data_IF_096731922633
#
_entry.id   IF_096731922633
#
_cell.length_a   1.000
_cell.length_b   1.000
_cell.length_c   1.000
_cell.angle_alpha   90.00
_cell.angle_beta   90.00
_cell.angle_gamma   90.00
#
_symmetry.space_group_name_H-M   'P 1'
#
loop_
_entity.id
_entity.type
_entity.pdbx_description
1 polymer ?
#
# COMPACT_ATOMS: atom_id res chain seq x y z
N UNK A 1 43.41 -78.75 -49.47
CA UNK A 1 44.42 -78.37 -47.92
C UNK A 1 43.40 -76.93 -48.27
N UNK A 2 42.34 -76.42 -47.87
CA UNK A 2 42.04 -75.15 -47.55
C UNK A 2 42.34 -74.56 -46.25
N UNK A 3 42.79 -73.67 -46.13
CA UNK A 3 42.83 -72.69 -44.48
C UNK A 3 42.26 -71.80 -44.62
N UNK A 4 41.12 -71.60 -43.38
CA UNK A 4 40.30 -70.56 -42.86
C UNK A 4 40.86 -69.62 -42.23
N UNK A 5 41.46 -68.43 -42.40
CA UNK A 5 41.46 -67.08 -41.65
C UNK A 5 40.38 -66.67 -40.97
N UNK A 6 40.34 -67.36 -40.07
CA UNK A 6 39.10 -66.57 -38.69
C UNK A 6 39.96 -64.71 -38.58
N UNK A 7 38.92 -63.71 -39.27
CA UNK A 7 39.16 -62.71 -38.56
C UNK A 7 37.85 -61.88 -37.40
N UNK A 8 39.17 -61.91 -36.29
CA UNK A 8 38.12 -61.34 -35.22
C UNK A 8 37.91 -59.80 -35.24
N UNK A 9 36.63 -59.44 -35.68
CA UNK A 9 36.34 -57.90 -36.01
C UNK A 9 35.72 -57.96 -34.08
N UNK A 10 36.77 -56.78 -33.57
CA UNK A 10 36.85 -56.06 -32.35
C UNK A 10 35.81 -54.98 -32.67
N UNK A 11 34.78 -55.09 -31.97
CA UNK A 11 33.35 -53.97 -31.64
C UNK A 11 34.02 -53.24 -30.34
N UNK A 12 34.26 -52.29 -30.28
CA UNK A 12 34.16 -51.42 -29.43
C UNK A 12 32.73 -50.45 -28.96
N UNK A 13 32.46 -50.50 -28.05
CA UNK A 13 31.15 -50.18 -27.34
C UNK A 13 31.89 -48.94 -26.73
N UNK A 14 31.63 -47.81 -27.46
CA UNK A 14 31.65 -46.60 -26.99
C UNK A 14 30.26 -46.45 -25.66
N UNK A 15 30.96 -46.37 -24.62
CA UNK A 15 29.39 -45.90 -23.79
C UNK A 15 29.72 -44.38 -23.70
N UNK A 16 28.88 -43.99 -24.24
CA UNK A 16 28.31 -42.33 -24.12
C UNK A 16 27.42 -42.66 -22.76
N UNK A 17 28.56 -41.78 -21.85
CA UNK A 17 27.45 -41.29 -20.49
C UNK A 17 26.49 -39.90 -20.94
N UNK A 18 25.72 -40.05 -21.25
CA UNK A 18 24.43 -39.01 -21.64
C UNK A 18 24.16 -38.42 -19.91
N UNK A 19 24.88 -38.11 -19.16
CA UNK A 19 24.76 -37.18 -18.11
C UNK A 19 23.32 -37.01 -17.99
N UNK A 20 22.10 -37.63 -17.55
CA UNK A 20 21.13 -37.28 -17.40
C UNK A 20 21.23 -35.94 -17.02
N UNK A 21 20.59 -34.75 -17.44
CA UNK A 21 19.23 -33.29 -17.06
C UNK A 21 18.85 -33.90 -16.06
N UNK A 22 18.79 -33.96 -14.18
CA UNK A 22 17.53 -34.01 -13.63
C UNK A 22 16.27 -32.93 -14.17
N UNK A 23 15.72 -33.37 -14.72
CA UNK A 23 14.25 -33.14 -15.23
C UNK A 23 13.63 -32.24 -13.59
N UNK A 24 13.74 -30.99 -14.15
CA UNK A 24 12.86 -30.20 -13.28
C UNK A 24 11.41 -30.69 -12.60
N UNK A 25 11.28 -31.26 -11.23
CA UNK A 25 9.64 -31.47 -10.83
C UNK A 25 8.73 -30.61 -11.42
N UNK A 26 7.94 -31.03 -11.60
CA UNK A 26 6.79 -30.30 -12.05
C UNK A 26 5.47 -30.81 -11.92
N UNK A 27 5.16 -30.22 -10.48
CA UNK A 27 3.60 -30.61 -9.99
C UNK A 27 2.56 -30.19 -10.91
N UNK A 28 1.36 -30.69 -11.33
CA UNK A 28 0.78 -30.85 -11.81
C UNK A 28 -0.87 -31.48 -11.37
N UNK A 29 -1.80 -30.76 -11.34
CA UNK A 29 -3.15 -30.56 -11.13
C UNK A 29 -4.02 -30.10 -12.42
N UNK A 30 -5.15 -30.58 -11.87
CA UNK A 30 -6.77 -29.69 -12.89
C UNK A 30 -6.43 -28.24 -12.63
N UNK A 31 -5.75 -27.55 -11.95
CA UNK A 31 -6.31 -26.45 -11.37
C UNK A 31 -4.69 -25.95 -11.55
N UNK A 32 -3.36 -26.06 -10.95
CA UNK A 32 -2.05 -25.45 -11.14
C UNK A 32 -1.00 -26.25 -11.64
N UNK A 33 0.26 -26.02 -11.98
CA UNK A 33 1.19 -26.41 -12.39
C UNK A 33 2.34 -25.38 -11.28
N UNK A 34 3.18 -26.55 -10.60
CA UNK A 34 4.34 -25.80 -9.50
C UNK A 34 5.44 -26.29 -9.89
N UNK A 35 6.50 -25.67 -9.79
CA UNK A 35 7.96 -26.01 -10.30
C UNK A 35 8.92 -25.20 -9.31
N UNK A 36 10.00 -25.76 -8.78
CA UNK A 36 11.25 -25.08 -8.20
C UNK A 36 12.05 -24.71 -9.43
N UNK A 37 12.06 -23.89 -10.03
CA UNK A 37 13.00 -23.20 -11.33
C UNK A 37 14.13 -22.79 -10.55
N UNK A 38 15.40 -22.60 -11.44
CA UNK A 38 16.80 -21.55 -11.22
C UNK A 38 17.02 -20.60 -12.46
N UNK A 39 17.19 -19.36 -12.12
CA UNK A 39 17.59 -18.37 -13.26
C UNK A 39 18.73 -18.83 -14.13
N UNK A 40 19.87 -19.27 -13.03
CA UNK A 40 21.06 -19.80 -13.99
C UNK A 40 20.90 -21.22 -14.35
N UNK A 41 21.65 -21.63 -15.29
CA UNK A 41 22.32 -22.61 -15.71
C UNK A 41 23.29 -23.57 -14.45
N UNK A 42 24.24 -22.91 -14.32
CA UNK A 42 25.30 -23.41 -13.03
C UNK A 42 25.39 -22.36 -11.61
N UNK A 43 26.02 -23.31 -10.52
CA UNK A 43 26.13 -22.28 -9.61
C UNK A 43 27.52 -21.62 -9.44
N UNK A 44 27.67 -20.71 -9.18
CA UNK A 44 29.24 -20.40 -8.58
C UNK A 44 29.00 -20.36 -7.61
N UNK A 45 30.14 -20.24 -7.29
CA UNK A 45 30.31 -20.42 -5.39
C UNK A 45 30.93 -18.89 -5.46
N UNK A 46 30.28 -18.31 -4.55
CA UNK A 46 30.12 -16.77 -3.90
C UNK A 46 29.10 -16.32 -4.29
N UNK A 47 28.33 -16.66 -5.22
CA UNK A 47 27.20 -15.66 -5.41
C UNK A 47 26.05 -16.07 -5.12
N UNK A 48 25.22 -15.15 -5.73
CA UNK A 48 23.83 -15.75 -5.19
C UNK A 48 23.25 -16.17 -6.42
N UNK A 49 22.81 -17.35 -5.87
CA UNK A 49 21.84 -18.59 -6.52
C UNK A 49 20.68 -17.84 -6.65
N UNK A 50 19.90 -17.08 -7.87
CA UNK A 50 18.47 -17.08 -7.77
C UNK A 50 17.44 -18.00 -7.85
N UNK A 51 16.94 -18.99 -6.95
CA UNK A 51 15.52 -19.93 -7.33
C UNK A 51 14.08 -18.96 -7.73
N UNK A 52 13.49 -19.83 -7.99
CA UNK A 52 11.83 -19.28 -7.93
C UNK A 52 10.78 -20.37 -7.32
N UNK A 53 9.78 -20.06 -6.99
CA UNK A 53 8.53 -21.44 -6.81
C UNK A 53 7.86 -20.30 -8.11
N UNK A 54 7.76 -21.02 -9.51
CA UNK A 54 6.36 -20.89 -10.18
C UNK A 54 5.18 -21.25 -9.95
N UNK A 55 4.72 -20.52 -9.97
CA UNK A 55 3.26 -21.10 -9.67
C UNK A 55 2.10 -20.17 -11.07
N UNK A 56 1.78 -21.51 -11.97
CA UNK A 56 1.28 -21.42 -12.77
C UNK A 56 -0.29 -22.15 -12.83
N UNK A 57 -1.41 -21.16 -11.90
CA UNK A 57 -2.85 -21.42 -12.10
C UNK A 57 -3.39 -21.57 -13.65
N UNK A 58 -4.58 -22.60 -13.67
CA UNK A 58 -5.12 -22.78 -14.69
C UNK A 58 -6.39 -21.35 -14.98
N UNK A 59 -6.59 -21.09 -16.42
CA UNK A 59 -7.75 -20.30 -16.35
C UNK A 59 -8.54 -20.38 -15.48
N UNK A 60 -9.34 -19.08 -14.74
CA UNK A 60 -10.13 -19.34 -13.59
C UNK A 60 -9.65 -19.17 -12.01
N UNK A 61 -8.82 -19.91 -11.94
CA UNK A 61 -7.79 -20.05 -10.40
C UNK A 61 -6.76 -19.38 -10.02
N UNK A 62 -6.38 -19.15 -8.98
CA UNK A 62 -5.81 -17.83 -8.60
C UNK A 62 -4.51 -18.44 -7.40
N UNK A 63 -3.56 -17.89 -7.20
CA UNK A 63 -2.55 -18.00 -5.81
C UNK A 63 -2.80 -16.46 -4.88
N UNK A 64 -2.56 -16.76 -4.11
CA UNK A 64 -2.30 -15.62 -3.14
C UNK A 64 -0.97 -15.17 -2.99
N UNK A 65 -0.86 -13.51 -3.05
CA UNK A 65 0.13 -12.91 -2.36
C UNK A 65 0.73 -13.45 -0.97
N UNK A 66 1.71 -12.09 -0.46
CA UNK A 66 2.48 -12.68 0.75
C UNK A 66 1.12 -12.73 2.29
N UNK A 67 0.48 -11.41 1.77
CA UNK A 67 -0.86 -11.55 2.66
C UNK A 67 -2.44 -11.66 1.32
N UNK A 68 -2.82 -12.97 1.68
CA UNK A 68 -4.18 -12.86 0.77
C UNK A 68 -5.63 -12.07 0.58
N UNK A 69 -5.75 -10.85 1.77
CA UNK A 69 -6.49 -9.99 2.03
C UNK A 69 -7.67 -10.50 2.66
N UNK A 70 -9.24 -10.31 2.37
CA UNK A 70 -10.47 -10.75 3.54
C UNK A 70 -10.19 -13.12 3.34
N UNK A 71 -9.08 -13.56 2.25
CA UNK A 71 -8.84 -14.79 2.64
C UNK A 71 -8.05 -15.35 1.76
N UNK A 72 -7.50 -16.63 2.03
CA UNK A 72 -6.66 -17.05 0.83
C UNK A 72 -5.04 -17.31 1.98
N UNK A 73 -4.20 -18.45 1.82
CA UNK A 73 -2.79 -18.67 2.55
C UNK A 73 -1.45 -18.36 1.68
N UNK A 74 -1.28 -17.19 1.87
CA UNK A 74 0.48 -17.49 0.81
C UNK A 74 1.15 -19.09 1.17
N UNK A 75 1.54 -18.95 -0.52
CA UNK A 75 2.81 -19.91 -0.83
C UNK A 75 3.78 -19.58 0.16
N UNK A 76 4.00 -21.04 0.79
CA UNK A 76 5.70 -20.88 1.89
C UNK A 76 6.48 -22.20 1.32
N UNK A 77 7.64 -21.73 1.51
CA UNK A 77 9.11 -22.82 0.88
C UNK A 77 9.12 -23.28 2.58
N UNK A 78 9.41 -23.94 2.86
CA UNK A 78 9.94 -24.67 4.54
C UNK A 78 10.93 -25.98 4.28
N UNK A 79 11.50 -26.28 5.30
CA UNK A 79 12.48 -27.72 4.91
C UNK A 79 13.23 -27.13 4.28
N UNK A 80 14.15 -26.41 4.65
CA UNK A 80 14.91 -26.09 3.06
C UNK A 80 16.30 -27.67 3.61
N UNK A 81 16.54 -28.10 2.50
CA UNK A 81 17.74 -28.95 2.62
C UNK A 81 19.03 -28.48 1.43
N UNK A 82 20.10 -28.10 2.06
CA UNK A 82 21.33 -27.13 1.15
C UNK A 82 22.38 -27.71 1.67
N UNK A 83 23.70 -27.68 0.77
CA UNK A 83 24.89 -28.48 0.94
C UNK A 83 25.34 -26.55 1.87
N UNK A 84 26.09 -27.64 3.04
CA UNK A 84 27.14 -27.20 4.28
C UNK A 84 27.04 -25.49 4.01
N UNK A 85 26.85 -24.84 4.69
CA UNK A 85 27.19 -23.38 4.17
C UNK A 85 26.57 -22.75 3.86
N UNK A 86 25.51 -22.58 2.78
CA UNK A 86 24.35 -22.47 1.96
C UNK A 86 23.30 -21.71 2.84
N UNK A 87 22.93 -20.33 2.48
CA UNK A 87 21.31 -20.31 3.36
C UNK A 87 20.45 -19.46 2.66
N UNK A 88 19.20 -19.96 2.35
CA UNK A 88 18.24 -19.51 1.99
C UNK A 88 17.25 -17.48 2.62
N UNK A 89 17.25 -17.00 1.84
CA UNK A 89 16.92 -16.13 2.24
C UNK A 89 15.20 -15.97 2.10
N UNK A 90 14.38 -14.93 2.12
CA UNK A 90 12.86 -14.92 2.05
C UNK A 90 12.29 -14.73 0.55
N UNK A 91 11.43 -15.54 0.72
CA UNK A 91 10.22 -15.23 -0.82
C UNK A 91 10.21 -13.74 -0.87
N UNK A 92 10.57 -13.36 -2.19
CA UNK A 92 10.23 -12.06 -2.68
C UNK A 92 9.30 -12.18 -3.47
N UNK A 93 8.29 -11.07 -3.20
CA UNK A 93 6.65 -10.92 -3.80
C UNK A 93 6.52 -9.90 -4.83
N UNK A 94 6.12 -10.57 -5.89
CA UNK A 94 5.79 -9.35 -6.91
C UNK A 94 4.28 -8.22 -6.60
N UNK A 95 4.46 -7.26 -6.90
CA UNK A 95 2.95 -6.78 -6.88
C UNK A 95 1.61 -7.56 -7.13
N UNK A 96 0.82 -7.44 -6.26
CA UNK A 96 -0.38 -8.34 -6.56
C UNK A 96 -1.44 -7.79 -7.22
N UNK A 97 -2.50 -8.42 -7.84
CA UNK A 97 -4.02 -8.20 -8.27
C UNK A 97 -4.60 -8.45 -6.57
N UNK A 98 -5.88 -6.78 -6.78
CA UNK A 98 -6.81 -6.61 -6.28
C UNK A 98 -8.03 -7.50 -6.54
N UNK A 99 -8.56 -8.51 -6.05
CA UNK A 99 -9.48 -9.41 -6.70
C UNK A 99 -10.66 -9.59 -6.28
N UNK A 100 -12.06 -8.81 -6.81
CA UNK A 100 -13.02 -9.02 -5.84
C UNK A 100 -13.12 -10.23 -5.87
N UNK A 101 -14.43 -10.82 -4.94
CA UNK A 101 -14.96 -12.67 -4.72
C UNK A 101 -16.17 -12.42 -5.16
N UNK A 102 -16.60 -12.75 -6.27
CA UNK A 102 -18.01 -12.57 -7.27
C UNK A 102 -19.01 -12.86 -5.73
N UNK A 103 -20.57 -11.72 -5.70
CA UNK A 103 -21.08 -11.88 -4.91
C UNK A 103 -20.99 -11.71 -3.75
N UNK A 104 -19.91 -10.92 -3.25
CA UNK A 104 -19.77 -10.73 -1.47
C UNK A 104 -18.89 -9.79 -1.58
N UNK A 105 -18.70 -9.12 -0.25
CA UNK A 105 -17.70 -7.84 -0.42
C UNK A 105 -16.37 -7.93 0.09
N UNK A 106 -16.16 -9.72 -0.27
CA UNK A 106 -14.61 -9.83 0.02
C UNK A 106 -13.72 -9.45 -1.15
N UNK A 107 -12.82 -9.22 -0.54
CA UNK A 107 -11.68 -9.01 -1.66
C UNK A 107 -10.17 -9.64 -1.07
N UNK A 108 -9.53 -10.27 -2.58
CA UNK A 108 -8.24 -11.42 -1.96
C UNK A 108 -7.09 -10.53 -2.78
N UNK A 109 -6.08 -10.62 -2.60
CA UNK A 109 -4.80 -10.10 -3.41
C UNK A 109 -4.17 -11.35 -3.76
N UNK A 110 -3.98 -11.44 -5.30
CA UNK A 110 -3.65 -12.75 -5.67
C UNK A 110 -2.93 -12.54 -6.91
N UNK A 111 -2.82 -13.52 -7.55
CA UNK A 111 -2.38 -13.96 -9.09
C UNK A 111 -2.78 -14.91 -9.92
N UNK A 112 -3.88 -14.40 -10.98
CA UNK A 112 -3.98 -14.94 -11.89
C UNK A 112 -3.70 -15.89 -12.82
N UNK A 113 -2.68 -15.28 -13.01
CA UNK A 113 -1.90 -15.64 -13.98
C UNK A 113 -0.18 -16.31 -13.55
N UNK A 114 0.57 -16.55 -14.32
CA UNK A 114 2.10 -17.57 -14.24
C UNK A 114 2.65 -16.36 -13.58
N UNK A 115 3.01 -16.26 -12.01
CA UNK A 115 4.21 -15.91 -11.24
C UNK A 115 5.23 -16.58 -10.92
N UNK A 116 6.25 -15.98 -10.86
CA UNK A 116 7.56 -16.41 -10.20
C UNK A 116 7.29 -15.45 -8.94
N UNK A 117 7.75 -16.74 -7.98
CA UNK A 117 8.51 -16.15 -6.20
C UNK A 117 9.98 -16.17 -6.10
N UNK A 118 10.40 -15.05 -6.47
CA UNK A 118 11.58 -15.08 -6.38
C UNK A 118 12.72 -15.56 -5.03
N UNK A 119 13.49 -16.31 -4.92
CA UNK A 119 13.90 -16.31 -3.55
C UNK A 119 15.88 -16.74 -3.17
N UNK A 120 16.47 -15.95 -3.13
CA UNK A 120 17.82 -16.02 -3.29
C UNK A 120 18.15 -16.78 -2.24
N UNK A 121 19.42 -17.75 -2.84
CA UNK A 121 20.25 -18.45 -2.15
C UNK A 121 21.24 -17.91 -2.09
N UNK A 122 22.26 -17.96 -1.04
CA UNK A 122 23.67 -17.30 -0.61
C UNK A 122 24.41 -18.65 -0.61
N UNK A 123 25.08 -18.96 -1.78
CA UNK A 123 26.11 -19.95 -2.04
C UNK A 123 27.37 -19.54 -1.55
N UNK A 124 27.99 -20.70 -0.85
CA UNK A 124 29.48 -20.35 0.20
C UNK A 124 30.54 -20.51 -1.04
N UNK A 125 31.38 -19.67 -0.59
CA UNK A 125 33.08 -19.30 -1.56
C UNK A 125 33.45 -20.56 -1.49
N UNK A 126 33.15 -21.29 -0.75
CA UNK A 126 34.15 -23.06 0.14
C UNK A 126 33.50 -23.79 -0.56
N UNK A 127 32.43 -23.44 -1.26
CA UNK A 127 31.57 -24.72 -2.08
C UNK A 127 33.08 -25.83 -3.02
N UNK A 128 33.28 -26.66 -2.59
CA UNK A 128 34.06 -27.76 -2.94
C UNK A 128 33.34 -29.00 -3.51
N UNK A 129 32.09 -29.12 -4.65
CA UNK A 129 31.00 -30.19 -5.05
C UNK A 129 30.77 -29.30 -6.68
N UNK A 130 30.72 -30.72 -7.27
CA UNK A 130 30.60 -30.58 -8.81
C UNK A 130 29.19 -30.56 -9.28
N UNK A 131 28.37 -30.31 -7.78
CA UNK A 131 26.40 -30.06 -8.00
C UNK A 131 26.58 -29.27 -6.76
N UNK A 132 25.31 -28.46 -6.93
CA UNK A 132 24.35 -28.14 -6.04
C UNK A 132 23.11 -28.26 -6.00
N UNK A 133 22.45 -28.97 -5.11
CA UNK A 133 21.52 -29.60 -4.91
C UNK A 133 20.74 -28.60 -3.88
N UNK A 134 19.46 -28.25 -4.28
CA UNK A 134 18.38 -27.67 -2.84
C UNK A 134 17.11 -28.25 -2.98
N UNK A 135 16.73 -28.97 -1.31
CA UNK A 135 15.27 -29.21 -1.61
C UNK A 135 14.43 -28.30 -0.44
N UNK A 136 13.06 -28.40 -0.83
CA UNK A 136 12.37 -27.87 -0.10
C UNK A 136 11.10 -28.74 -0.25
N UNK A 137 9.82 -28.16 1.03
CA UNK A 137 8.90 -28.84 1.04
C UNK A 137 7.61 -26.92 0.85
N UNK A 138 6.88 -27.30 -0.14
CA UNK A 138 6.37 -25.69 -0.90
C UNK A 138 4.91 -26.23 -0.64
N UNK A 139 4.31 -25.82 0.12
CA UNK A 139 2.43 -25.74 0.67
C UNK A 139 1.83 -24.42 -0.32
N UNK A 140 0.93 -24.68 -0.88
CA UNK A 140 0.33 -23.36 -1.70
C UNK A 140 -1.46 -23.42 -1.54
N UNK A 141 -1.99 -22.77 -1.50
CA UNK A 141 -3.35 -22.77 -1.92
C UNK A 141 -3.62 -22.12 -3.08
N UNK A 142 -4.73 -22.94 -4.39
CA UNK A 142 -5.40 -22.55 -5.09
C UNK A 142 -7.01 -22.43 -5.39
N UNK A 143 -7.15 -21.42 -5.56
CA UNK A 143 -8.92 -21.11 -5.38
C UNK A 143 -9.76 -20.41 -6.52
N UNK A 144 -10.84 -20.77 -6.88
CA UNK A 144 -11.83 -20.34 -8.01
C UNK A 144 -13.29 -20.39 -6.59
N UNK A 145 -13.84 -21.07 -6.85
CA UNK A 145 -15.44 -20.56 -5.44
C UNK A 145 -14.97 -21.63 -4.55
N UNK A 146 -14.01 -22.42 -4.89
CA UNK A 146 -13.46 -23.05 -3.29
C UNK A 146 -11.71 -23.17 -3.92
N UNK A 147 -11.27 -23.48 -2.39
CA UNK A 147 -9.73 -23.50 -2.00
C UNK A 147 -9.15 -24.48 -1.46
N UNK A 148 -8.39 -24.83 -2.22
CA UNK A 148 -7.57 -26.08 -2.92
C UNK A 148 -6.13 -26.35 -2.01
N UNK A 149 -5.70 -26.84 -1.01
CA UNK A 149 -4.50 -27.02 -0.27
C UNK A 149 -3.83 -27.46 -1.39
N UNK A 150 -2.34 -27.13 -1.77
CA UNK A 150 -1.68 -28.39 -2.07
C UNK A 150 -0.19 -28.04 -1.79
N UNK A 151 0.50 -29.25 -1.28
CA UNK A 151 1.66 -29.09 -1.15
C UNK A 151 2.81 -30.58 -1.80
N UNK A 152 3.99 -30.11 -1.80
CA UNK A 152 5.07 -31.36 -2.43
C UNK A 152 6.30 -30.93 -2.01
N UNK A 153 7.40 -31.73 -2.36
CA UNK A 153 8.56 -31.70 -2.11
C UNK A 153 9.25 -31.84 -3.49
N UNK A 154 9.81 -30.33 -3.69
CA UNK A 154 10.71 -30.06 -4.93
C UNK A 154 11.95 -30.38 -4.44
N UNK A 155 12.61 -30.48 -5.47
CA UNK A 155 14.49 -30.82 -5.35
C UNK A 155 14.95 -30.03 -6.77
N UNK A 156 15.69 -29.19 -6.96
CA UNK A 156 16.74 -28.60 -8.10
C UNK A 156 18.47 -29.33 -7.52
N UNK A 157 19.00 -29.75 -8.93
CA UNK A 157 19.98 -29.94 -9.14
C UNK A 157 20.76 -29.67 -9.98
N UNK A 158 22.13 -28.58 -10.08
CA UNK A 158 22.51 -27.96 -10.90
C UNK A 158 24.44 -27.66 -10.72
N UNK A 159 24.61 -27.96 -12.09
CA UNK A 159 26.22 -28.24 -11.77
C UNK A 159 27.18 -26.64 -11.18
N UNK A 160 28.14 -26.72 -10.71
CA UNK A 160 29.08 -26.18 -9.89
C UNK A 160 29.95 -25.38 -11.11
N UNK A 161 30.00 -24.31 -11.30
CA UNK A 161 31.11 -23.92 -12.71
C UNK A 161 31.56 -22.47 -12.18
N UNK A 162 32.70 -22.33 -12.44
CA UNK A 162 33.43 -20.88 -12.44
C UNK A 162 32.71 -19.67 -13.12
N UNK A 163 31.44 -19.81 -13.81
CA UNK A 163 30.50 -18.61 -14.92
C UNK A 163 29.24 -19.79 -14.99
N UNK A 164 28.39 -18.49 -14.85
CA UNK A 164 27.30 -19.07 -15.54
C UNK A 164 26.59 -18.28 -16.17
N UNK A 165 25.64 -18.97 -17.18
CA UNK A 165 24.64 -18.63 -18.17
C UNK A 165 23.17 -18.88 -17.56
N UNK A 166 22.38 -17.87 -17.68
CA UNK A 166 20.60 -17.49 -17.62
C UNK A 166 20.45 -19.50 -18.08
N UNK A 167 19.32 -19.23 -17.87
CA UNK A 167 18.60 -20.60 -18.63
C UNK A 167 17.40 -20.13 -19.41
N UNK A 168 17.52 -20.31 -21.25
CA UNK A 168 16.75 -19.33 -21.98
C UNK A 168 15.39 -20.13 -21.78
N UNK A 169 14.60 -20.81 -21.37
CA UNK A 169 13.57 -21.17 -20.86
C UNK A 169 13.23 -20.22 -19.62
N UNK A 170 13.71 -19.61 -18.79
CA UNK A 170 13.24 -18.91 -17.72
C UNK A 170 13.63 -17.64 -17.25
N UNK A 171 14.47 -17.42 -18.38
CA UNK A 171 15.10 -15.89 -17.98
C UNK A 171 13.91 -14.50 -18.58
N UNK A 172 13.03 -15.12 -19.42
CA UNK A 172 11.88 -13.97 -19.90
C UNK A 172 11.19 -13.88 -18.87
N UNK A 173 10.80 -14.69 -17.75
CA UNK A 173 9.82 -14.81 -16.50
C UNK A 173 10.66 -14.17 -15.78
N UNK A 174 11.70 -14.41 -15.28
CA UNK A 174 13.01 -13.82 -13.94
C UNK A 174 12.83 -11.97 -14.32
N UNK A 175 12.85 -11.38 -15.89
CA UNK A 175 13.07 -10.52 -16.44
C UNK A 175 11.58 -9.82 -16.15
N UNK A 176 10.40 -10.24 -16.36
CA UNK A 176 9.23 -10.14 -16.34
C UNK A 176 9.06 -9.49 -14.53
N UNK A 177 9.18 -10.63 -13.79
CA UNK A 177 9.31 -10.97 -12.32
C UNK A 177 10.05 -9.43 -12.07
N UNK A 178 11.55 -9.15 -12.44
CA UNK A 178 11.76 -7.76 -12.02
C UNK A 178 11.33 -6.46 -11.81
N UNK A 179 10.51 -6.70 -12.97
CA UNK A 179 9.45 -5.51 -13.39
C UNK A 179 8.46 -5.27 -12.53
N UNK A 180 8.06 -6.65 -11.90
CA UNK A 180 6.81 -6.48 -11.17
C UNK A 180 7.27 -6.82 -9.58
N UNK A 181 8.51 -6.16 -9.41
CA UNK A 181 8.66 -5.99 -8.04
C UNK A 181 8.22 -4.35 -7.40
N UNK A 182 8.01 -4.82 -6.16
CA UNK A 182 7.78 -3.11 -5.44
C UNK A 182 9.52 -2.67 -5.00
N UNK A 183 9.55 -1.31 -5.53
CA UNK A 183 10.82 -0.40 -5.46
C UNK A 183 11.08 -0.48 -3.62
N UNK A 184 12.25 -0.64 -3.50
CA UNK A 184 12.47 -0.20 -2.04
C UNK A 184 12.51 1.79 -2.25
N UNK A 185 11.83 2.32 -0.68
CA UNK A 185 11.77 3.08 -0.61
C UNK A 185 12.75 4.14 -0.58
N UNK A 186 13.71 4.11 -0.48
CA UNK A 186 15.26 4.66 -0.52
C UNK A 186 15.43 5.19 -1.56
N UNK A 187 14.78 4.92 -3.08
CA UNK A 187 15.05 5.45 -4.42
C UNK A 187 14.34 7.01 -4.06
N UNK A 188 13.19 7.16 -3.51
CA UNK A 188 11.94 8.10 -3.80
C UNK A 188 11.85 9.09 -2.36
N UNK A 189 12.47 8.79 -1.38
CA UNK A 189 12.50 9.31 -0.29
C UNK A 189 10.68 9.56 0.42
N UNK A 190 10.08 8.69 -0.08
CA UNK A 190 8.35 8.76 0.36
C UNK A 190 8.14 8.81 1.71
N UNK A 191 7.30 9.79 2.31
CA UNK A 191 7.05 10.11 3.64
C UNK A 191 5.62 9.49 3.74
N UNK A 192 5.12 8.43 4.80
CA UNK A 192 3.91 7.76 4.69
C UNK A 192 3.03 8.07 5.89
N UNK A 193 1.64 8.23 5.76
CA UNK A 193 1.05 8.50 7.04
C UNK A 193 -0.53 7.80 6.96
N UNK A 194 -0.87 7.33 8.16
CA UNK A 194 -2.22 7.18 8.08
C UNK A 194 -3.08 7.34 9.21
N UNK A 195 -4.67 8.16 9.24
CA UNK A 195 -5.58 8.47 10.05
C UNK A 195 -6.71 7.42 9.85
N UNK A 196 -7.09 7.61 11.18
CA UNK A 196 -8.21 6.30 11.17
C UNK A 196 -9.30 7.38 12.23
N UNK A 197 -10.45 8.12 11.59
CA UNK A 197 -11.34 8.43 12.00
C UNK A 197 -12.71 8.10 11.53
N UNK A 198 -13.43 8.11 13.02
CA UNK A 198 -14.67 7.64 12.48
C UNK A 198 -15.11 6.13 12.12
N UNK A 199 -15.97 6.45 11.03
CA UNK A 199 -15.68 4.62 10.23
C UNK A 199 -14.38 4.90 9.44
N UNK A 200 -13.59 6.06 8.68
CA UNK A 200 -12.72 5.71 7.79
C UNK A 200 -11.28 5.22 8.61
N UNK A 201 -10.60 4.93 7.13
CA UNK A 201 -9.19 5.01 7.55
C UNK A 201 -8.36 5.61 6.20
N UNK A 202 -7.58 6.58 6.13
CA UNK A 202 -6.57 7.14 5.03
C UNK A 202 -5.50 7.24 4.97
N UNK A 203 -4.74 6.24 4.22
CA UNK A 203 -3.32 5.84 3.79
C UNK A 203 -2.98 6.77 2.75
N UNK A 204 -1.88 8.11 3.55
CA UNK A 204 -1.39 9.28 2.86
C UNK A 204 0.08 9.23 2.55
N UNK A 205 0.65 9.51 1.25
CA UNK A 205 2.02 9.26 0.86
C UNK A 205 2.11 10.91 0.16
N UNK A 206 3.64 11.23 0.60
CA UNK A 206 3.78 12.41 -0.44
C UNK A 206 5.53 11.72 -1.14
N UNK A 207 5.75 12.27 -1.84
CA UNK A 207 6.92 12.62 -2.81
C UNK A 207 7.65 14.06 -3.06
N UNK A 208 9.11 13.92 -2.65
CA UNK A 208 9.12 15.29 -2.99
C UNK A 208 9.56 15.62 -4.63
N UNK A 209 9.53 14.28 -5.13
CA UNK A 209 9.73 14.05 -6.73
C UNK A 209 8.35 14.02 -7.24
N UNK A 210 7.18 14.90 -7.66
CA UNK A 210 6.09 14.58 -8.45
C UNK A 210 5.78 13.26 -9.11
N UNK A 211 6.00 11.94 -8.48
CA UNK A 211 5.73 10.61 -8.75
C UNK A 211 4.68 10.41 -9.07
N UNK A 212 3.42 11.05 -8.70
CA UNK A 212 1.61 10.71 -8.74
C UNK A 212 1.45 11.65 -9.75
N UNK A 213 2.35 12.68 -10.29
CA UNK A 213 1.87 13.79 -11.78
C UNK A 213 0.73 12.64 -12.78
N UNK A 214 1.39 12.20 -12.99
CA UNK A 214 0.72 10.63 -13.86
C UNK A 214 -0.32 9.45 -13.88
N UNK A 215 -0.67 9.55 -12.20
CA UNK A 215 -0.92 8.35 -11.62
C UNK A 215 -2.71 8.48 -11.99
N UNK A 216 -3.42 7.20 -12.85
CA UNK A 216 -4.22 7.37 -12.90
C UNK A 216 -5.32 6.49 -11.33
N UNK A 217 -4.51 5.16 -11.26
CA UNK A 217 -5.34 4.41 -10.38
C UNK A 217 -4.15 4.29 -9.28
N UNK A 218 -4.75 4.17 -7.61
CA UNK A 218 -3.52 3.60 -6.74
C UNK A 218 -4.48 2.48 -5.69
N UNK A 219 -3.80 1.87 -5.01
CA UNK A 219 -3.90 1.01 -3.81
C UNK A 219 -2.89 0.80 -2.90
N UNK A 220 -3.67 0.25 -1.80
CA UNK A 220 -3.14 -0.06 -0.78
C UNK A 220 -2.84 -1.31 -0.48
N UNK A 221 -1.87 -2.49 0.09
CA UNK A 221 -2.16 -3.88 0.17
C UNK A 221 -1.42 -3.79 2.00
N UNK A 222 -2.29 -3.83 2.81
CA UNK A 222 -1.64 -3.70 4.02
C UNK A 222 -1.50 -5.53 4.09
N UNK A 223 -0.16 -5.76 4.94
CA UNK A 223 0.37 -7.04 5.62
C UNK A 223 -0.43 -7.30 6.88
N UNK A 224 -1.08 -6.82 7.55
CA UNK A 224 -1.78 -7.22 8.41
C UNK A 224 -3.25 -7.11 8.36
N UNK A 225 -4.42 -7.74 8.88
CA UNK A 225 -6.17 -8.25 8.97
C UNK A 225 -6.22 -6.96 9.87
N UNK A 226 -7.34 -6.68 9.15
CA UNK A 226 -8.38 -5.20 10.22
C UNK A 226 -8.04 -4.49 9.60
N UNK A 227 -6.97 -3.63 9.03
CA UNK A 227 -6.67 -2.89 8.88
C UNK A 227 -7.74 -1.66 8.26
N UNK A 228 -8.16 -2.20 7.14
CA UNK A 228 -9.47 -1.71 6.47
C UNK A 228 -10.47 -2.65 5.88
N UNK A 229 -11.49 -2.20 5.46
CA UNK A 229 -12.30 -3.00 4.70
C UNK A 229 -11.99 -2.72 2.84
N UNK A 230 -11.72 -3.97 2.21
CA UNK A 230 -10.92 -4.33 0.70
C UNK A 230 -11.98 -3.76 -0.25
N UNK A 231 -13.37 -3.78 0.65
CA UNK A 231 -14.42 -3.54 -0.46
C UNK A 231 -14.39 -2.29 -1.72
N UNK A 232 -14.88 -2.63 -3.00
CA UNK A 232 -14.66 -1.48 -4.06
C UNK A 232 -14.65 -0.37 -3.74
N UNK A 233 -15.00 0.19 -2.57
CA UNK A 233 -15.28 1.57 -2.48
C UNK A 233 -13.98 2.42 -1.62
N UNK A 234 -13.27 2.83 -2.44
CA UNK A 234 -12.72 3.62 -1.96
C UNK A 234 -12.41 5.32 -3.09
N UNK A 235 -11.68 5.99 -2.16
CA UNK A 235 -11.72 7.37 -2.61
C UNK A 235 -9.43 7.96 -2.82
N UNK A 236 -9.71 8.02 -4.10
CA UNK A 236 -8.15 8.04 -4.23
C UNK A 236 -8.46 9.48 -4.91
N UNK A 237 -7.23 9.74 -4.25
CA UNK A 237 -6.62 11.52 -4.65
C UNK A 237 -5.22 11.37 -4.87
N UNK A 238 -5.20 12.28 -5.88
CA UNK A 238 -3.91 12.68 -6.46
C UNK A 238 -3.84 13.87 -6.88
N UNK A 239 -2.24 13.89 -6.38
CA UNK A 239 -2.25 15.99 -6.58
C UNK A 239 -0.08 16.10 -6.55
N UNK A 240 0.17 15.35 -7.96
CA UNK A 240 1.30 15.85 -8.14
C UNK A 240 2.17 15.33 -7.52
N UNK A 241 2.87 15.38 -6.67
CA UNK A 241 3.49 14.89 -5.20
C UNK A 241 2.47 14.44 -4.00
N UNK A 242 1.54 14.31 -3.92
CA UNK A 242 0.70 13.53 -2.79
C UNK A 242 -0.51 12.71 -3.58
N UNK A 243 -0.56 11.29 -2.69
CA UNK A 243 -1.72 10.34 -2.88
C UNK A 243 -2.22 10.23 -1.44
N UNK A 244 -3.50 9.91 -1.78
CA UNK A 244 -4.62 9.55 -0.46
C UNK A 244 -5.35 8.80 -0.66
N UNK A 245 -5.10 7.38 -0.03
CA UNK A 245 -6.56 6.32 -0.53
C UNK A 245 -7.26 6.43 1.08
N UNK A 246 -8.37 6.61 0.78
CA UNK A 246 -9.51 6.54 1.78
C UNK A 246 -10.28 5.27 1.82
N UNK A 247 -10.48 4.57 2.56
CA UNK A 247 -11.88 3.74 2.76
C UNK A 247 -12.20 3.40 3.91
N UNK A 248 -13.62 2.44 4.16
CA UNK A 248 -13.92 1.90 5.07
C UNK A 248 -12.99 1.53 6.21
N UNK A 249 -13.29 1.74 8.02
CA UNK A 249 -12.00 1.22 8.32
C UNK A 249 -12.72 -0.15 8.76
N UNK A 250 -11.93 -1.03 8.85
CA UNK A 250 -12.47 -2.15 9.40
C UNK A 250 -13.34 -2.38 10.71
N UNK A 251 -14.39 -3.21 11.12
CA UNK A 251 -15.05 -3.06 12.53
C UNK A 251 -14.33 -3.88 13.75
N UNK A 252 -13.22 -4.14 13.54
CA UNK A 252 -12.27 -4.91 14.69
C UNK A 252 -10.84 -4.30 14.62
N UNK A 253 -10.74 -2.74 13.80
CA UNK A 253 -9.67 -2.53 13.79
C UNK A 253 -9.09 -1.73 15.41
N UNK A 254 -7.41 -2.13 15.06
CA UNK A 254 -6.79 -2.04 16.68
C UNK A 254 -6.86 -0.44 16.84
N UNK A 255 -7.49 0.14 18.11
CA UNK A 255 -7.44 1.43 18.72
C UNK A 255 -6.24 1.84 18.76
N UNK A 256 -5.37 0.64 19.27
CA UNK A 256 -3.55 1.59 19.70
C UNK A 256 -3.13 0.98 18.18
N UNK A 257 -3.08 2.02 17.49
CA UNK A 257 -1.95 1.12 16.41
C UNK A 257 -1.21 2.51 15.89
N UNK A 258 0.07 2.40 15.76
CA UNK A 258 0.95 3.30 15.87
C UNK A 258 1.92 3.55 14.29
N UNK A 259 1.50 2.69 13.72
CA UNK A 259 2.08 2.31 12.14
C UNK A 259 1.11 0.90 11.61
N UNK A 260 1.39 0.70 10.27
CA UNK A 260 0.63 0.07 9.10
C UNK A 260 1.78 -0.58 8.48
N UNK A 261 1.98 -1.66 7.88
CA UNK A 261 2.67 -2.21 6.94
C UNK A 261 2.11 -2.74 6.04
N UNK A 262 2.39 -1.97 4.49
CA UNK A 262 1.93 -2.26 3.42
C UNK A 262 2.30 -2.05 1.70
N UNK A 263 1.88 -2.41 0.68
CA UNK A 263 2.35 -2.07 -0.32
C UNK A 263 1.82 -0.86 -1.19
N UNK A 264 2.19 0.01 -1.31
CA UNK A 264 1.23 0.81 -2.13
C UNK A 264 1.77 0.33 -3.80
N UNK A 265 0.59 0.47 -4.48
CA UNK A 265 0.54 0.79 -5.65
C UNK A 265 -0.04 1.82 -6.47
N UNK A 266 0.27 1.76 -7.72
CA UNK A 266 -0.75 2.97 -8.68
C UNK A 266 0.17 2.99 -10.01
N UNK A 267 -1.07 2.95 -10.69
CA UNK A 267 -0.61 3.13 -12.37
C UNK A 267 -0.91 4.20 -13.15
N UNK A 268 0.19 4.17 -13.97
CA UNK A 268 0.46 5.38 -14.71
C UNK A 268 -0.14 5.79 -15.73
N UNK A 269 -0.23 6.61 -16.64
CA UNK A 269 -1.04 7.22 -17.98
C UNK A 269 -0.57 6.16 -18.90
N UNK A 270 0.91 5.58 -18.82
CA UNK A 270 1.14 4.44 -19.74
C UNK A 270 0.42 2.91 -19.20
N UNK A 271 -0.10 3.30 -18.31
CA UNK A 271 -0.23 1.64 -17.85
C UNK A 271 0.38 1.04 -17.26
N UNK A 272 1.51 1.29 -16.75
CA UNK A 272 2.70 0.63 -16.30
C UNK A 272 2.10 0.91 -14.52
N UNK A 273 2.40 -0.41 -13.67
CA UNK A 273 2.04 -0.56 -12.24
C UNK A 273 3.70 -0.33 -11.59
N UNK A 274 3.64 0.57 -11.02
CA UNK A 274 4.33 0.88 -9.91
C UNK A 274 4.31 1.01 -8.61
N UNK A 275 5.18 -0.18 -7.56
CA UNK A 275 4.54 0.01 -6.19
C UNK A 275 5.82 0.12 -5.16
N UNK A 276 5.31 0.27 -3.96
CA UNK A 276 6.34 0.37 -2.93
C UNK A 276 6.03 0.10 -1.97
N UNK A 277 7.00 -0.38 -1.28
CA UNK A 277 7.03 -1.17 -0.06
C UNK A 277 6.67 0.30 1.55
N UNK A 278 5.63 0.58 2.29
CA UNK A 278 5.56 1.73 2.53
C UNK A 278 5.72 0.91 4.65
N UNK A 279 5.79 1.70 5.50
CA UNK A 279 5.64 1.96 6.45
C UNK A 279 4.61 3.07 6.92
N UNK A 280 2.93 3.59 6.77
CA UNK A 280 2.36 4.72 7.09
C UNK A 280 2.44 4.84 8.91
N UNK A 281 2.76 5.96 9.41
CA UNK A 281 3.03 6.13 10.56
C UNK A 281 1.83 6.75 10.97
N UNK A 282 0.98 6.29 12.04
CA UNK A 282 -0.40 6.90 12.79
C UNK A 282 -0.51 8.40 12.75
N UNK A 283 -1.47 8.95 12.35
CA UNK A 283 -1.15 10.82 12.54
C UNK A 283 -2.14 11.32 12.78
N UNK A 284 -2.70 12.58 13.39
CA UNK A 284 -4.24 13.37 13.66
C UNK A 284 -3.95 13.85 12.48
N UNK A 285 -3.16 14.19 11.56
CA UNK A 285 -3.69 14.94 10.40
C UNK A 285 -4.06 14.47 9.66
N UNK A 286 -5.31 14.82 8.68
CA UNK A 286 -5.26 14.39 7.18
C UNK A 286 -5.17 15.09 6.81
N UNK A 287 -4.74 15.10 5.25
CA UNK A 287 -4.68 15.55 4.19
C UNK A 287 -6.36 15.82 3.79
N UNK A 288 -6.73 17.06 3.73
CA UNK A 288 -7.90 17.19 3.06
C UNK A 288 -7.60 18.01 1.62
N UNK A 289 -7.52 17.48 0.42
CA UNK A 289 -8.22 19.13 -0.45
C UNK A 289 -8.99 19.18 -1.05
N UNK A 290 -10.19 18.65 -0.40
CA UNK A 290 -12.08 18.82 -0.92
C UNK A 290 -12.61 19.93 0.53
N UNK A 291 -11.56 20.39 1.58
CA UNK A 291 -11.84 21.66 1.89
C UNK A 291 -10.36 22.16 2.37
N UNK A 292 -10.44 23.54 1.86
CA UNK A 292 -8.86 24.18 2.47
C UNK A 292 -10.16 25.06 3.70
N UNK A 293 -9.05 24.98 4.52
CA UNK A 293 -9.50 25.91 5.75
C UNK A 293 -8.57 26.86 5.93
N UNK A 294 -8.98 27.93 6.45
CA UNK A 294 -8.11 29.01 7.35
C UNK A 294 -8.77 29.77 7.76
N UNK A 295 -8.38 30.02 9.57
CA UNK A 295 -8.61 31.04 10.41
C UNK A 295 -7.98 32.58 10.10
N UNK A 296 -9.06 33.53 9.97
CA UNK A 296 -8.54 35.04 9.66
C UNK A 296 -9.22 35.39 10.71
N UNK A 297 -8.78 37.12 10.69
CA UNK A 297 -9.52 37.65 11.29
C UNK A 297 -10.28 38.91 10.81
N UNK A 298 -11.53 39.48 10.78
CA UNK A 298 -12.67 39.97 10.22
C UNK A 298 -11.59 42.10 10.09
N UNK A 299 -10.76 42.28 10.92
CA UNK A 299 -9.85 43.46 10.93
C UNK A 299 -8.16 42.68 11.33
N UNK A 300 -7.58 44.01 10.40
CA UNK A 300 -5.91 44.04 10.11
C UNK A 300 -5.44 44.17 11.73
N UNK A 301 -5.96 44.78 12.86
CA UNK A 301 -5.35 44.62 14.03
C UNK A 301 -6.88 44.91 15.03
N UNK A 302 -5.73 43.79 16.26
CA UNK A 302 -7.28 43.91 16.93
C UNK A 302 -7.25 44.87 18.68
N UNK A 303 -7.77 44.99 19.04
CA UNK A 303 -7.91 45.83 20.10
C UNK A 303 -8.54 45.34 20.98
N UNK A 304 -7.77 45.69 22.25
CA UNK A 304 -7.51 44.97 23.57
C UNK A 304 -8.96 45.71 24.56
N UNK A 305 -9.49 44.72 25.08
CA UNK A 305 -10.79 44.51 25.56
C UNK A 305 -12.00 44.77 25.01
N UNK A 306 -12.18 45.13 23.63
CA UNK A 306 -13.08 45.22 22.64
C UNK A 306 -13.21 44.08 22.01
N UNK A 307 -14.59 43.40 22.12
CA UNK A 307 -15.00 42.07 20.58
C UNK A 307 -15.03 42.55 19.69
N UNK A 308 -14.15 41.54 18.91
CA UNK A 308 -13.86 41.45 17.31
C UNK A 308 -14.28 40.23 16.94
N UNK A 309 -14.35 40.03 15.62
CA UNK A 309 -14.36 39.00 15.01
C UNK A 309 -13.07 37.99 14.16
N UNK A 310 -13.16 37.18 14.90
CA UNK A 310 -12.30 35.69 13.90
C UNK A 310 -13.23 35.39 12.94
N UNK A 311 -12.89 34.31 11.92
CA UNK A 311 -13.40 33.66 11.18
C UNK A 311 -13.13 32.16 11.01
N UNK A 312 -13.64 31.48 10.68
CA UNK A 312 -13.19 30.14 10.37
C UNK A 312 -13.53 29.71 8.85
N UNK A 313 -12.73 30.05 7.95
CA UNK A 313 -13.07 29.64 6.53
C UNK A 313 -13.27 28.56 6.20
N UNK A 314 -13.76 28.31 5.31
CA UNK A 314 -13.97 26.62 4.69
C UNK A 314 -14.60 26.94 3.08
N UNK A 315 -13.53 25.93 2.42
CA UNK A 315 -13.64 26.26 1.13
C UNK A 315 -14.07 24.95 0.26
N UNK A 316 -15.42 23.97 0.65
CA UNK A 316 -15.22 22.42 -0.74
C UNK A 316 -14.57 22.92 -1.84
N UNK A 317 -14.24 21.67 -2.23
CA UNK A 317 -13.67 21.59 -3.76
C UNK A 317 -15.29 20.60 -4.41
N UNK A 318 -15.31 21.20 -5.78
CA UNK A 318 -16.31 21.16 -6.47
C UNK A 318 -16.91 19.85 -6.17
N UNK A 319 -18.49 20.07 -6.22
CA UNK A 319 -18.99 18.79 -5.43
C UNK A 319 -19.12 18.45 -4.50
N UNK A 320 -18.13 18.86 -3.52
CA UNK A 320 -17.66 18.62 -2.35
C UNK A 320 -18.72 19.35 -1.32
N UNK A 321 -19.00 18.59 0.22
CA UNK A 321 -19.91 20.05 0.72
C UNK A 321 -19.50 19.47 2.17
N UNK A 322 -19.37 20.55 3.09
CA UNK A 322 -19.34 20.49 4.06
C UNK A 322 -20.87 20.80 5.40
N UNK A 323 -20.96 20.79 6.55
CA UNK A 323 -22.21 20.38 7.21
C UNK A 323 -22.25 21.83 8.17
N UNK A 324 -23.35 22.32 8.43
CA UNK A 324 -24.04 22.86 9.12
C UNK A 324 -24.09 22.21 10.53
N UNK A 325 -24.38 23.17 11.98
CA UNK A 325 -23.97 22.96 13.51
C UNK A 325 -25.08 21.67 13.37
N UNK A 326 -25.81 21.31 12.57
CA UNK A 326 -26.81 20.19 13.09
C UNK A 326 -26.49 19.35 11.11
N UNK A 327 -26.14 18.53 10.58
CA UNK A 327 -25.95 17.80 9.66
C UNK A 327 -27.12 17.12 8.46
N UNK A 328 -28.08 16.93 9.66
CA UNK A 328 -29.00 16.69 9.10
C UNK A 328 -29.01 14.87 9.26
N UNK A 329 -29.88 14.49 8.13
CA UNK A 329 -29.61 13.15 8.51
C UNK A 329 -28.12 12.00 8.69
N UNK A 330 -27.26 12.31 8.22
CA UNK A 330 -25.98 12.29 8.71
C UNK A 330 -25.04 13.65 7.93
N UNK A 331 -23.62 12.92 8.65
CA UNK A 331 -22.26 13.88 8.68
C UNK A 331 -22.16 14.82 10.32
N UNK A 332 -20.96 15.22 10.56
CA UNK A 332 -20.55 15.73 11.87
C UNK A 332 -20.36 17.40 11.44
N UNK A 333 -20.76 18.30 11.99
CA UNK A 333 -20.56 19.64 11.75
C UNK A 333 -18.90 19.87 12.07
N UNK A 334 -18.34 20.96 11.27
CA UNK A 334 -16.94 21.77 11.73
C UNK A 334 -16.96 21.91 13.41
N UNK A 335 -15.68 21.80 13.79
CA UNK A 335 -15.89 22.10 15.01
C UNK A 335 -14.14 22.88 15.52
N UNK A 336 -14.28 23.63 16.39
CA UNK A 336 -12.79 24.26 17.27
C UNK A 336 -12.88 24.26 18.18
N UNK A 337 -11.69 23.28 18.41
CA UNK A 337 -11.13 22.91 19.82
C UNK A 337 -10.11 23.10 20.44
N UNK A 338 -9.34 22.89 21.30
CA UNK A 338 -8.20 23.05 21.69
C UNK A 338 -7.64 24.12 21.85
N UNK A 339 -7.96 25.44 21.80
CA UNK A 339 -7.25 26.74 21.97
C UNK A 339 -6.57 26.79 22.55
N UNK A 340 -5.39 27.34 21.85
CA UNK A 340 -4.10 27.97 22.54
C UNK A 340 -4.34 29.90 22.06
N UNK A 341 -4.43 30.83 22.87
CA UNK A 341 -4.62 32.35 23.13
C UNK A 341 -3.67 32.98 24.10
N UNK A 342 -3.89 33.82 24.23
CA UNK A 342 -3.34 34.69 25.18
C UNK A 342 -4.03 34.83 25.71
N UNK A 343 -3.12 34.80 27.08
CA UNK A 343 -4.02 34.78 29.01
C UNK A 343 -5.26 35.27 28.93
N UNK A 344 -6.10 35.40 29.45
CA UNK A 344 -7.32 36.13 29.53
C UNK A 344 -7.90 36.06 28.35
N UNK A 345 -8.10 35.83 27.64
CA UNK A 345 -8.82 36.18 25.91
C UNK A 345 -9.96 34.94 26.60
N UNK A 346 -11.42 35.73 25.88
CA UNK A 346 -12.50 35.66 25.46
C UNK A 346 -13.06 34.92 24.19
N UNK A 347 -12.81 33.57 24.06
CA UNK A 347 -13.38 32.95 23.21
C UNK A 347 -15.01 32.51 22.78
N UNK A 348 -15.31 33.07 21.95
CA UNK A 348 -17.24 32.81 21.55
C UNK A 348 -17.39 31.72 21.39
N UNK A 349 -18.43 31.29 21.32
CA UNK A 349 -19.14 29.61 20.05
C UNK A 349 -18.84 30.38 18.72
N UNK A 350 -18.31 29.58 18.04
CA UNK A 350 -18.66 29.10 16.52
C UNK A 350 -20.04 29.10 16.13
N UNK A 351 -20.02 30.32 15.36
CA UNK A 351 -21.20 30.85 14.90
C UNK A 351 -22.18 30.16 13.26
N UNK A 352 -23.00 29.73 13.00
CA UNK A 352 -22.63 28.89 11.77
C UNK A 352 -24.03 29.68 11.14
N UNK A 353 -23.71 29.89 9.44
CA UNK A 353 -24.97 30.75 8.77
C UNK A 353 -25.68 29.98 8.62
N UNK A 354 -26.59 30.24 7.35
CA UNK A 354 -28.07 29.65 6.98
C UNK A 354 -27.53 28.53 6.62
N UNK A 355 -28.07 27.14 6.19
CA UNK A 355 -27.18 25.95 5.38
C UNK A 355 -28.03 25.78 4.02
N UNK A 356 -27.44 25.26 3.09
CA UNK A 356 -28.60 25.11 1.93
C UNK A 356 -28.96 23.52 2.64
N UNK A 357 -30.01 22.94 1.94
CA UNK A 357 -30.85 21.63 2.09
C UNK A 357 -30.09 20.97 0.99
N UNK A 358 -29.39 19.91 1.32
CA UNK A 358 -28.42 18.95 0.58
C UNK A 358 -28.99 17.57 0.52
N UNK A 359 -29.99 17.08 -0.64
CA UNK A 359 -30.82 16.10 -0.94
C UNK A 359 -29.74 14.78 -1.23
N UNK A 360 -29.62 13.87 -0.74
CA UNK A 360 -28.67 12.46 -0.42
C UNK A 360 -29.41 12.25 -2.36
N UNK A 361 -28.50 11.76 -3.38
CA UNK A 361 -28.68 11.64 -4.72
C UNK A 361 -29.61 10.14 -4.23
N UNK A 362 -30.64 9.50 -4.93
CA UNK A 362 -30.98 8.19 -4.99
C UNK A 362 -31.72 7.74 -3.40
N UNK A 363 -31.41 8.18 -2.54
CA UNK A 363 -32.13 8.33 -1.18
C UNK A 363 -32.80 9.12 -0.55
N UNK A 364 -33.94 8.92 0.64
CA UNK A 364 -34.61 9.73 0.99
C UNK A 364 -34.29 10.90 2.28
N UNK A 365 -32.33 10.81 2.03
CA UNK A 365 -31.58 11.09 3.15
C UNK A 365 -31.41 12.83 2.75
N UNK A 366 -31.69 13.43 3.72
CA UNK A 366 -31.40 15.52 3.48
C UNK A 366 -30.26 15.41 4.80
N UNK A 367 -29.30 16.49 4.02
CA UNK A 367 -28.25 16.88 4.68
C UNK A 367 -28.27 18.52 5.09
N UNK A 368 -27.68 18.83 5.58
CA UNK A 368 -28.01 20.66 5.66
C UNK A 368 -26.22 20.84 5.78
N UNK A 369 -26.09 21.90 4.95
CA UNK A 369 -24.50 21.71 4.99
C UNK A 369 -24.03 23.26 3.93
N UNK A 370 -22.86 23.00 3.59
CA UNK A 370 -22.32 24.32 2.81
C UNK A 370 -21.27 23.47 1.46
N UNK A 371 -21.80 23.51 0.08
CA UNK A 371 -21.26 23.59 -1.69
C UNK A 371 -20.38 24.44 -1.88
N UNK A 372 -20.54 25.63 -1.22
CA UNK A 372 -19.44 27.13 -1.65
C UNK A 372 -19.22 27.56 -0.43
N UNK A 373 -18.10 28.31 -0.70
CA UNK A 373 -17.26 28.98 0.17
C UNK A 373 -18.43 29.31 1.45
N UNK A 374 -17.72 28.91 2.69
CA UNK A 374 -18.61 29.84 3.81
C UNK A 374 -17.58 29.95 5.05
N UNK A 375 -17.85 31.01 5.50
CA UNK A 375 -17.29 31.57 7.09
C UNK A 375 -17.73 31.65 8.26
N UNK A 376 -17.68 30.87 9.38
CA UNK A 376 -18.25 31.16 9.82
C UNK A 376 -17.29 31.40 11.37
N UNK A 377 -17.83 32.86 11.96
CA UNK A 377 -17.63 33.49 12.70
C UNK A 377 -17.60 33.10 14.01
N UNK A 378 -16.57 33.79 14.31
CA UNK A 378 -15.98 33.73 16.44
C UNK A 378 -15.84 34.91 17.05
N UNK A 379 -15.96 35.13 18.45
CA UNK A 379 -16.32 36.46 18.68
C UNK A 379 -15.27 36.14 19.76
N UNK A 380 -13.63 36.79 19.92
CA UNK A 380 -12.85 36.98 20.40
C UNK A 380 -12.54 38.26 21.43
N UNK A 381 -11.78 38.57 22.25
CA UNK A 381 -11.89 39.60 23.08
C UNK A 381 -10.57 39.05 24.00
N UNK A 382 -9.71 40.14 23.62
CA UNK A 382 -8.46 40.45 24.06
C UNK A 382 -8.42 41.10 25.90
N UNK A 383 -7.35 40.77 26.82
CA UNK A 383 -7.87 41.35 27.86
C UNK A 383 -7.61 43.14 27.87
N UNK A 384 -7.95 44.24 28.63
CA UNK A 384 -8.21 45.21 28.17
C UNK A 384 -6.60 45.96 28.48
N UNK A 385 -5.98 45.25 29.57
CA UNK A 385 -4.55 45.38 29.82
C UNK A 385 -3.55 44.15 28.85
N UNK A 386 -3.76 43.51 27.68
CA UNK A 386 -2.84 43.02 27.15
C UNK A 386 -1.98 43.56 26.63
N UNK A 387 -0.27 43.00 26.83
CA UNK A 387 0.85 44.14 26.74
C UNK A 387 1.87 43.88 25.55
N UNK A 388 1.24 42.61 24.56
CA UNK A 388 1.99 42.42 23.19
C UNK A 388 1.33 43.15 22.30
N UNK A 389 2.32 43.25 21.37
CA UNK A 389 2.55 44.08 20.03
C UNK A 389 1.49 43.26 19.09
N UNK A 390 1.61 41.95 19.66
CA UNK A 390 0.89 40.68 18.52
C UNK A 390 0.09 39.89 19.22
N UNK A 391 -1.13 39.17 19.06
CA UNK A 391 -1.94 38.10 19.40
C UNK A 391 -1.49 36.82 18.58
N UNK A 392 -1.30 35.85 19.09
CA UNK A 392 -0.83 34.55 18.66
C UNK A 392 -2.56 33.25 18.92
N UNK A 393 -2.90 33.34 18.12
CA UNK A 393 -4.17 31.79 18.48
C UNK A 393 -3.82 30.64 17.80
N UNK A 394 -3.74 29.74 18.03
CA UNK A 394 -3.90 28.49 17.51
C UNK A 394 -5.46 27.53 17.76
N UNK A 395 -5.45 26.72 16.87
CA UNK A 395 -6.36 26.30 17.92
C UNK A 395 -6.62 24.49 16.62
N UNK A 396 -7.39 23.66 16.84
CA UNK A 396 -7.65 22.49 16.20
C UNK A 396 -8.72 22.08 15.29
N UNK A 397 -9.43 22.35 14.43
CA UNK A 397 -10.42 22.22 13.39
C UNK A 397 -10.25 20.63 13.26
N UNK A 398 -11.82 20.41 13.18
CA UNK A 398 -12.04 19.19 12.93
C UNK A 398 -13.56 19.37 12.11
N UNK A 399 -13.51 18.63 11.07
CA UNK A 399 -14.79 18.69 9.67
C UNK A 399 -14.88 17.27 9.15
N UNK A 400 -15.98 17.38 8.60
CA UNK A 400 -16.54 16.50 7.47
C UNK A 400 -16.76 16.61 6.10
N UNK A 401 -16.09 16.08 5.17
CA UNK A 401 -16.42 17.12 3.80
C UNK A 401 -16.78 15.80 3.09
N UNK A 402 -18.09 15.74 2.09
CA UNK A 402 -18.58 14.63 1.55
C UNK A 402 -18.99 14.71 0.34
N UNK A 403 -19.01 13.86 -0.68
CA UNK A 403 -19.61 13.91 -1.98
C UNK A 403 -20.56 12.79 -2.06
N UNK A 404 -20.69 11.60 -2.52
CA UNK A 404 -20.73 10.09 -2.28
C UNK A 404 -20.42 9.36 -1.14
N UNK A 405 -19.06 9.30 -0.51
CA UNK A 405 -18.51 9.60 0.95
C UNK A 405 -18.08 10.41 1.82
N UNK A 406 -18.34 9.86 3.17
CA UNK A 406 -17.66 11.23 4.27
C UNK A 406 -16.17 10.86 4.45
N UNK A 407 -15.22 11.72 4.25
CA UNK A 407 -14.07 11.94 4.46
C UNK A 407 -13.76 12.90 5.97
N UNK A 408 -13.35 12.39 6.75
CA UNK A 408 -13.18 13.45 8.27
C UNK A 408 -11.57 13.80 8.18
N UNK A 409 -11.43 15.34 8.55
CA UNK A 409 -10.64 15.68 8.43
C UNK A 409 -10.00 16.61 10.20
N UNK A 410 -8.77 17.08 10.41
CA UNK A 410 -8.70 17.54 11.71
C UNK A 410 -7.26 18.07 11.00
N UNK A 411 -7.26 19.75 11.05
CA UNK A 411 -5.92 20.52 10.96
C UNK A 411 -5.66 21.59 12.13
N UNK A 412 -4.34 21.56 12.72
CA UNK A 412 -3.93 22.63 13.62
C UNK A 412 -4.05 24.09 12.77
N UNK A 413 -4.75 24.72 13.06
CA UNK A 413 -4.87 26.25 12.32
C UNK A 413 -4.01 27.05 13.18
N UNK A 414 -3.15 28.14 12.89
CA UNK A 414 -2.58 29.26 13.37
C UNK A 414 -2.56 30.46 12.85
N UNK A 415 -2.99 31.75 13.90
CA UNK A 415 -3.20 33.10 13.35
C UNK A 415 -2.70 33.99 14.27
N UNK A 416 -1.66 35.05 13.60
CA UNK A 416 -0.79 35.84 14.29
C UNK A 416 -1.44 37.31 14.25
N UNK A 417 -1.73 38.37 14.78
CA UNK A 417 -2.19 39.72 14.34
C UNK A 417 -1.86 40.47 15.24
N UNK A 418 -1.65 41.66 14.40
CA UNK A 418 -0.91 42.78 15.43
C UNK A 418 -1.98 43.52 16.16
N UNK A 419 -1.71 43.90 17.55
CA UNK A 419 -2.65 44.53 18.14
C UNK A 419 -2.22 45.75 18.56
N UNK A 420 -3.24 47.26 18.55
CA UNK A 420 -3.42 48.25 18.46
C UNK A 420 -2.43 48.43 19.87
N UNK A 421 -1.63 49.28 19.76
CA UNK A 421 -1.08 49.95 21.51
C UNK A 421 -2.07 50.38 21.91
N UNK A 422 -1.87 49.86 23.16
CA UNK A 422 -2.27 51.02 24.36
C UNK A 422 -1.83 52.88 24.34
N UNK A 423 -2.60 53.20 23.29
CA UNK A 423 -1.98 54.78 24.31
C UNK A 423 -2.35 54.92 25.06
N UNK A 424 -0.69 55.01 26.09
CA UNK A 424 -1.07 55.70 27.12
C UNK A 424 -1.19 56.97 27.24
#
# INVERSE_FOLDING_TARGET
>A
MLTKHLTSLLVLVAATFVGGAVQPQVYSTDQIQVELIAEPLEVVPGEILWLAIRLDPLEGWHTYWKFGGDSGEATEATNWVLPEGASVGDIIWPMPEWTPFPGSDLVTFTYEHEVFLPIPVIVPASLDRDKFTASTLIEWQVCDEICIPGKHEFSITLPVADQTSPDPKWVEGFALTRRSLPLEVGHHQLSASFNAMGDSVSVMVSSPDELFEDAEDAWFFPTERRIMRYAPMRDVMLDGNRLQITTEQHRRFPEVLSEIEGLLTFVDSEGVKHGYEIQPTRTQTAWDYRVELELMSELPVLVPGVPQTLGLRLRPASGWHTYWKMGGDSGEPTELENWQAPEGTRIGELQFPAPHWLPFYETDLVNFGYEEEVLLPIEVTLPIDFPEESAAFSAVASWNVCEQICIPGEQVLNLNIPVAGTQN
#
